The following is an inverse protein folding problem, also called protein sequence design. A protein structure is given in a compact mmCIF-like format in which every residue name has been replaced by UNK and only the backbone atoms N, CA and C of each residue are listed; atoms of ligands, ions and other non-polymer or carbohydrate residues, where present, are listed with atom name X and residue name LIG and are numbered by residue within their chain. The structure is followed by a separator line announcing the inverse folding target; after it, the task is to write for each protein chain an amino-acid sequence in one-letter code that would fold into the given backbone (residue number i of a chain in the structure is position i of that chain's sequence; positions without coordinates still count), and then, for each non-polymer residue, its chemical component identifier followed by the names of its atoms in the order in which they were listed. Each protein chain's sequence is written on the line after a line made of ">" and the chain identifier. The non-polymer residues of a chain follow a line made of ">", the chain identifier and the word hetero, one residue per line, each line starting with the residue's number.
data_IF_609714511216
#
_entry.id   IF_609714511216
#
_cell.length_a   1.000
_cell.length_b   1.000
_cell.length_c   1.000
_cell.angle_alpha   90.00
_cell.angle_beta   90.00
_cell.angle_gamma   90.00
#
_symmetry.space_group_name_H-M   'P 1'
#
loop_
_entity.id
_entity.type
_entity.pdbx_description
1 polymer ?
#
# COMPACT_ATOMS: atom_id res chain seq x y z
N UNK A 1 1.40 5.22 19.87
CA UNK A 1 1.55 5.00 18.58
C UNK A 1 3.31 4.83 18.45
N UNK A 2 3.70 4.50 18.19
CA UNK A 2 5.21 4.33 17.51
C UNK A 2 5.16 5.48 16.32
N UNK A 3 6.08 6.44 16.25
CA UNK A 3 6.25 7.79 15.33
C UNK A 3 5.69 8.27 14.76
N UNK A 4 5.57 9.45 14.08
CA UNK A 4 4.94 10.55 13.51
C UNK A 4 4.59 10.69 12.41
N UNK A 5 4.99 9.30 11.49
CA UNK A 5 5.04 9.13 9.96
C UNK A 5 3.98 8.31 9.01
N UNK A 6 4.07 9.05 8.20
CA UNK A 6 2.62 8.57 7.37
C UNK A 6 2.48 7.23 7.60
N UNK A 7 1.27 6.72 7.20
CA UNK A 7 0.79 5.14 7.60
C UNK A 7 0.50 4.95 5.99
N UNK A 8 0.55 4.04 5.34
CA UNK A 8 -0.10 3.67 3.92
C UNK A 8 -0.69 1.85 4.05
N UNK A 9 -2.03 1.76 3.80
CA UNK A 9 -2.28 0.98 3.93
C UNK A 9 -2.67 0.08 2.70
N UNK A 10 -2.33 -1.38 2.86
CA UNK A 10 -2.56 -2.16 1.58
C UNK A 10 -3.99 -2.76 2.00
N UNK A 11 -5.03 -2.89 1.42
CA UNK A 11 -6.31 -3.35 1.69
C UNK A 11 -7.08 -3.72 0.50
N UNK A 12 -6.70 -5.48 0.70
CA UNK A 12 -7.61 -6.11 -0.60
C UNK A 12 -7.77 -8.23 0.15
N UNK A 13 -7.80 -8.43 -0.82
CA UNK A 13 -7.92 -10.17 -0.75
C UNK A 13 -6.47 -10.88 -0.63
N UNK A 14 -6.46 -11.72 -1.63
CA UNK A 14 -5.53 -12.76 -1.48
C UNK A 14 -4.12 -12.08 -1.79
N UNK A 15 -4.03 -11.89 -3.22
CA UNK A 15 -3.62 -10.47 -3.54
C UNK A 15 -2.84 -9.65 -3.02
N UNK A 16 -3.29 -9.25 -2.06
CA UNK A 16 -2.82 -8.03 -0.84
C UNK A 16 -2.27 -9.15 0.13
N UNK A 17 -3.09 -9.76 0.54
CA UNK A 17 -2.54 -11.34 1.93
C UNK A 17 -1.21 -11.63 1.53
N UNK A 18 -1.00 -11.98 0.38
CA UNK A 18 0.42 -12.36 0.12
C UNK A 18 0.92 -11.44 -0.49
N UNK A 19 1.33 -10.01 -0.01
CA UNK A 19 2.26 -9.32 -0.45
C UNK A 19 3.30 -9.28 0.08
N UNK A 20 2.96 -9.45 1.12
CA UNK A 20 4.40 -10.13 2.19
C UNK A 20 4.73 -11.00 2.16
N UNK A 21 4.34 -12.24 1.13
CA UNK A 21 5.17 -13.40 1.12
C UNK A 21 6.52 -13.14 0.47
N UNK A 22 7.01 -14.27 0.47
CA UNK A 22 8.56 -13.98 -0.14
C UNK A 22 8.98 -13.57 -1.50
N UNK A 23 9.08 -12.59 -1.74
CA UNK A 23 9.29 -11.91 -3.10
C UNK A 23 8.10 -11.17 -3.35
N UNK A 24 7.22 -10.72 -2.48
CA UNK A 24 6.00 -9.90 -2.78
C UNK A 24 6.16 -7.80 -2.84
N UNK A 25 6.10 -7.74 -2.88
CA UNK A 25 5.43 -6.34 -3.58
C UNK A 25 5.39 -5.41 -1.99
N UNK A 26 4.94 -5.78 -1.22
CA UNK A 26 4.81 -5.21 0.05
C UNK A 26 5.79 -5.11 1.00
N UNK A 27 6.65 -6.01 1.14
CA UNK A 27 8.07 -5.87 1.60
C UNK A 27 8.90 -5.08 0.65
N UNK A 28 8.92 -4.87 -0.31
CA UNK A 28 9.95 -4.16 -1.57
C UNK A 28 8.98 -2.67 -1.49
N UNK A 29 7.81 -2.07 -1.27
CA UNK A 29 7.24 -0.36 -0.56
C UNK A 29 7.94 -0.26 1.06
N UNK A 30 8.12 -1.33 1.55
CA UNK A 30 8.29 -1.22 3.21
C UNK A 30 10.03 -1.12 3.28
N UNK A 31 10.29 -1.65 1.89
CA UNK A 31 12.22 -1.24 2.13
C UNK A 31 12.69 -0.20 1.62
N UNK A 32 11.97 0.53 0.43
CA UNK A 32 11.72 1.82 -0.38
C UNK A 32 11.19 2.99 0.70
N UNK A 33 10.42 2.87 1.40
CA UNK A 33 10.12 3.80 2.57
C UNK A 33 10.40 3.59 3.67
N UNK A 34 11.57 2.65 3.84
CA UNK A 34 12.04 2.33 5.36
C UNK A 34 12.70 3.76 6.15
N UNK A 35 12.04 4.21 7.35
CA UNK A 35 12.59 5.40 7.97
C UNK A 35 11.41 6.46 7.56
N UNK A 36 10.79 6.74 6.11
CA UNK A 36 10.09 7.40 5.98
C UNK A 36 8.16 6.93 5.78
N UNK A 37 7.90 6.05 5.78
CA UNK A 37 6.83 5.69 5.97
C UNK A 37 6.31 4.31 6.32
N UNK A 38 4.82 4.08 7.28
CA UNK A 38 4.73 2.56 7.62
C UNK A 38 3.75 1.68 7.02
N UNK A 39 4.22 1.01 6.33
CA UNK A 39 3.20 -0.24 5.52
C UNK A 39 2.50 -1.05 6.21
N UNK A 40 1.19 -0.84 6.21
CA UNK A 40 0.09 -2.08 6.81
C UNK A 40 -0.74 -2.97 6.11
N UNK A 41 -0.41 -4.01 6.42
CA UNK A 41 -1.07 -4.81 5.38
C UNK A 41 -2.58 -5.32 6.23
N UNK A 42 -3.43 -5.40 5.17
CA UNK A 42 -5.04 -5.41 5.30
C UNK A 42 -5.34 -6.41 4.22
N UNK A 43 -4.75 -7.30 3.95
CA UNK A 43 -4.95 -9.01 2.89
C UNK A 43 -6.04 -9.80 3.28
N UNK A 44 -7.42 -10.12 2.66
CA UNK A 44 -7.66 -10.78 3.61
C UNK A 44 -8.54 -11.90 2.28
N UNK A 45 -7.51 -13.34 2.27
CA UNK A 45 -7.88 -13.98 1.43
C UNK A 45 -9.34 -14.50 1.65
N UNK A 46 -9.99 -14.69 0.15
CA UNK A 46 -11.34 -15.67 -0.07
C UNK A 46 -12.12 -14.27 -0.29
N UNK A 47 -11.84 -13.20 0.54
CA UNK A 47 -13.24 -12.00 0.58
C UNK A 47 -13.22 -11.27 -1.19
N UNK A 48 -14.63 -10.91 -1.19
CA UNK A 48 -14.95 -10.09 -2.27
C UNK A 48 -15.43 -8.61 -2.01
N UNK A 49 -15.77 -7.48 -2.32
CA UNK A 49 -16.19 -6.73 -1.94
C UNK A 49 -17.20 -6.38 -0.64
N UNK A 50 -18.26 -7.26 -1.03
CA UNK A 50 -19.52 -7.02 -0.27
C UNK A 50 -18.85 -8.02 1.27
N UNK A 51 -18.31 -8.51 1.18
CA UNK A 51 -17.18 -8.94 2.72
C UNK A 51 -16.50 -7.72 3.27
N UNK A 52 -15.79 -6.98 2.14
CA UNK A 52 -15.21 -5.87 2.59
C UNK A 52 -15.70 -4.36 3.78
N UNK A 53 -16.94 -4.32 2.35
CA UNK A 53 -18.14 -3.01 3.44
C UNK A 53 -18.37 -3.46 4.83
N UNK A 54 -18.82 -5.18 4.91
CA UNK A 54 -19.40 -5.46 6.11
C UNK A 54 -18.39 -4.75 7.62
N UNK A 55 -16.81 -4.54 7.17
CA UNK A 55 -16.02 -4.20 8.15
C UNK A 55 -15.39 -3.13 7.94
N UNK A 56 -15.49 -2.12 7.23
CA UNK A 56 -15.18 -0.61 7.18
C UNK A 56 -14.86 -0.04 8.10
N UNK A 57 -15.74 0.16 9.13
CA UNK A 57 -15.53 1.02 10.10
C UNK A 57 -14.44 -0.20 11.24
N UNK A 58 -14.39 -1.13 11.02
CA UNK A 58 -13.50 -1.74 12.06
C UNK A 58 -12.35 -1.85 11.47
N UNK A 59 -12.05 -1.67 10.21
CA UNK A 59 -10.52 -1.71 9.93
C UNK A 59 -10.31 -0.18 9.36
N UNK A 60 -11.05 1.07 9.41
CA UNK A 60 -10.69 2.07 8.84
C UNK A 60 -11.73 3.04 9.85
N UNK A 61 -11.78 3.05 11.17
CA UNK A 61 -12.54 3.86 12.15
C UNK A 61 -11.96 5.16 12.21
N UNK A 62 -13.26 5.45 11.91
CA UNK A 62 -13.24 7.50 11.53
C UNK A 62 -12.33 8.43 13.03
N UNK A 63 -12.76 7.69 14.06
CA UNK A 63 -12.38 8.56 15.21
C UNK A 63 -10.69 7.38 15.35
N UNK A 64 -10.29 6.91 14.63
CA UNK A 64 -8.91 6.56 14.98
C UNK A 64 -7.77 7.41 15.10
N UNK A 65 -6.99 7.65 16.30
CA UNK A 65 -6.12 8.87 16.46
C UNK A 65 -4.96 8.96 15.11
N UNK A 66 -4.59 8.04 14.70
CA UNK A 66 -3.86 7.83 13.40
C UNK A 66 -4.70 7.72 11.96
N UNK A 67 -5.35 8.61 11.43
CA UNK A 67 -5.73 8.34 9.83
C UNK A 67 -4.60 7.74 9.11
N UNK A 68 -5.06 6.91 8.00
CA UNK A 68 -3.52 6.31 7.06
C UNK A 68 -3.81 7.85 6.12
N UNK A 69 -2.05 7.63 5.43
CA UNK A 69 -2.03 8.99 4.97
C UNK A 69 -2.67 8.29 2.75
N UNK A 70 -2.44 7.11 2.94
CA UNK A 70 -2.55 6.60 1.70
C UNK A 70 -2.99 4.98 1.79
N UNK A 71 -4.38 4.70 0.99
CA UNK A 71 -4.90 3.22 1.13
C UNK A 71 -4.68 3.03 -0.38
N UNK A 72 -4.16 1.56 -0.67
CA UNK A 72 -4.51 0.99 -1.91
C UNK A 72 -5.22 -0.24 -1.82
N UNK A 73 -6.22 -0.07 -2.55
CA UNK A 73 -7.48 -0.59 -2.75
C UNK A 73 -7.08 -1.62 -3.35
N UNK A 74 -7.34 -3.10 -3.54
CA UNK A 74 -7.54 -4.04 -4.03
C UNK A 74 -8.49 -5.33 -3.98
N UNK A 75 -9.31 -5.39 -4.82
CA UNK A 75 -10.60 -6.19 -4.84
C UNK A 75 -10.87 -5.97 -6.41
N UNK A 76 -11.87 -7.32 -6.69
CA UNK A 76 -12.37 -7.49 -8.19
C UNK A 76 -11.92 -8.90 -8.24
N UNK A 77 -10.80 -9.97 -8.36
CA UNK A 77 -10.52 -10.90 -8.67
C UNK A 77 -11.73 -12.16 -8.18
N UNK A 78 -12.04 -11.90 -6.60
CA UNK A 78 -12.60 -13.02 -6.02
C UNK A 78 -14.58 -12.90 -6.90
N UNK A 79 -14.45 -11.23 -7.06
CA UNK A 79 -15.78 -10.89 -7.30
C UNK A 79 -16.88 -11.57 -8.73
N UNK A 80 -15.23 -11.39 -9.88
CA UNK A 80 -15.65 -11.53 -10.85
C UNK A 80 -15.71 -13.38 -11.07
N UNK A 81 -15.33 -14.09 -10.41
CA UNK A 81 -15.46 -15.41 -9.93
C UNK A 81 -17.32 -15.87 -11.01
N UNK A 82 -17.24 -16.87 -11.55
CA UNK A 82 -18.53 -16.92 -12.44
C UNK A 82 -19.56 -17.63 -11.34
N UNK A 83 -20.87 -16.90 -11.19
CA UNK A 83 -21.86 -17.05 -10.49
C UNK A 83 -22.13 -18.54 -10.31
N UNK A 84 -22.49 -19.47 -9.41
CA UNK A 84 -22.66 -20.54 -8.85
C UNK A 84 -24.01 -20.37 -8.95
N UNK A 85 -24.68 -21.82 -9.42
CA UNK A 85 -26.40 -22.01 -9.50
C UNK A 85 -27.14 -21.99 -7.77
N UNK A 86 -26.01 -22.71 -6.90
CA UNK A 86 -26.52 -22.55 -5.60
C UNK A 86 -26.90 -20.93 -5.11
N UNK A 87 -26.18 -19.71 -5.91
CA UNK A 87 -25.97 -18.52 -5.10
C UNK A 87 -24.84 -18.22 -4.06
N UNK A 88 -24.38 -19.63 -3.75
CA UNK A 88 -23.24 -19.34 -3.19
C UNK A 88 -22.18 -19.23 -3.77
N UNK A 89 -21.06 -18.31 -2.84
CA UNK A 89 -19.83 -18.19 -3.84
C UNK A 89 -19.08 -16.59 -3.61
N UNK A 90 -18.02 -16.36 -4.07
CA UNK A 90 -17.57 -14.83 -3.78
C UNK A 90 -17.77 -13.87 -5.34
N UNK A 91 -18.73 -14.35 -5.81
CA UNK A 91 -19.83 -13.68 -7.24
C UNK A 91 -20.17 -12.26 -6.86
N UNK A 92 -19.55 -11.18 -6.98
CA UNK A 92 -20.53 -10.03 -6.95
C UNK A 92 -20.87 -9.08 -8.72
N UNK A 93 -21.92 -8.84 -8.98
CA UNK A 93 -22.74 -8.82 -10.28
C UNK A 93 -21.73 -7.13 -10.63
N UNK A 94 -21.60 -7.20 -11.55
CA UNK A 94 -20.45 -5.70 -11.68
C UNK A 94 -21.12 -4.66 -11.46
N UNK A 95 -22.06 -4.49 -11.49
CA UNK A 95 -23.03 -3.12 -10.83
C UNK A 95 -23.17 -2.87 -9.10
N UNK A 96 -23.12 -3.81 -9.02
CA UNK A 96 -22.89 -4.05 -7.23
C UNK A 96 -21.01 -3.96 -7.15
N UNK A 97 -20.37 -4.38 -7.78
CA UNK A 97 -18.94 -4.02 -7.68
C UNK A 97 -18.35 -2.44 -7.89
N UNK A 98 -19.19 -2.02 -9.23
CA UNK A 98 -18.69 -0.87 -8.85
C UNK A 98 -19.41 0.20 -7.51
N UNK A 99 -20.74 -0.57 -7.17
CA UNK A 99 -21.23 0.75 -6.15
C UNK A 99 -20.63 0.10 -4.68
N UNK A 100 -20.04 -1.38 -4.70
CA UNK A 100 -19.38 -1.46 -3.54
C UNK A 100 -17.73 -0.46 -3.85
N UNK A 101 -16.67 -0.92 -4.30
CA UNK A 101 -16.17 -0.22 -4.71
C UNK A 101 -15.96 1.55 -4.50
N UNK A 102 -17.42 2.34 -4.58
CA UNK A 102 -17.77 3.43 -4.68
C UNK A 102 -17.69 3.62 -2.90
N UNK A 103 -18.39 3.01 -2.61
CA UNK A 103 -18.69 3.13 -0.61
C UNK A 103 -17.63 3.03 -0.26
N UNK A 104 -17.04 1.90 -0.91
CA UNK A 104 -15.35 1.65 0.11
C UNK A 104 -14.31 2.60 0.10
N UNK A 105 -14.45 3.53 -1.22
CA UNK A 105 -13.71 4.99 -1.23
C UNK A 105 -14.47 6.11 -0.81
N UNK A 106 -15.51 6.09 -1.05
CA UNK A 106 -16.49 6.65 0.08
C UNK A 106 -16.32 7.18 1.76
N UNK A 107 -16.47 5.74 2.26
CA UNK A 107 -15.71 5.60 3.06
C UNK A 107 -14.04 6.29 3.94
N UNK A 108 -13.36 5.48 3.21
CA UNK A 108 -12.01 5.87 2.89
C UNK A 108 -11.80 7.47 2.92
N UNK A 109 -12.82 8.20 2.00
CA UNK A 109 -12.43 9.24 1.98
C UNK A 109 -13.04 10.73 3.13
N UNK A 110 -12.79 11.52 2.81
CA UNK A 110 -13.02 13.82 2.94
C UNK A 110 -13.57 14.11 1.89
N UNK A 111 -13.14 13.37 0.79
CA UNK A 111 -13.51 14.41 -0.82
C UNK A 111 -14.21 13.70 -1.36
N UNK A 112 -14.37 14.60 -2.57
CA UNK A 112 -15.74 13.96 -3.81
C UNK A 112 -15.54 13.56 -5.20
N UNK A 113 -13.93 14.01 -5.62
CA UNK A 113 -13.96 13.58 -6.69
C UNK A 113 -13.10 12.32 -7.28
N UNK A 114 -12.74 11.18 -6.99
CA UNK A 114 -11.91 10.63 -6.84
C UNK A 114 -12.19 9.42 -8.41
N UNK A 115 -13.22 9.63 -8.88
CA UNK A 115 -13.90 8.07 -9.98
C UNK A 115 -13.02 7.90 -10.59
N UNK A 116 -12.41 8.99 -11.37
CA UNK A 116 -11.53 8.66 -12.59
C UNK A 116 -10.22 8.83 -12.97
N UNK A 117 -9.64 8.10 -11.48
CA UNK A 117 -7.82 8.16 -11.17
C UNK A 117 -7.76 6.55 -10.89
N UNK A 118 -8.42 5.89 -11.19
CA UNK A 118 -7.91 4.15 -10.57
C UNK A 118 -7.76 2.91 -10.25
N UNK A 119 -8.40 2.57 -12.04
CA UNK A 119 -8.85 1.01 -12.28
C UNK A 119 -8.18 0.34 -13.84
N UNK A 120 -7.73 -0.89 -13.13
CA UNK A 120 -7.19 -1.96 -14.76
C UNK A 120 -7.92 -3.36 -14.37
N UNK A 121 -6.89 -4.42 -13.92
CA UNK A 121 -7.34 -5.83 -14.15
C UNK A 121 -7.06 -6.94 -13.89
N UNK A 122 -6.82 -6.54 -12.14
CA UNK A 122 -6.54 -7.30 -11.37
C UNK A 122 -6.66 -9.35 -11.37
N UNK A 123 -5.48 -9.51 -11.08
CA UNK A 123 -5.32 -11.50 -11.06
C UNK A 123 -3.66 -11.33 -10.35
N UNK A 124 -3.38 -12.76 -9.15
CA UNK A 124 -1.89 -12.99 -8.70
C UNK A 124 -0.60 -12.91 -9.73
N UNK A 125 0.13 -11.95 -9.15
CA UNK A 125 1.58 -11.58 -9.77
C UNK A 125 2.21 -12.51 -9.30
N UNK A 126 3.32 -12.63 -10.19
CA UNK A 126 4.70 -13.11 -9.90
C UNK A 126 5.66 -12.26 -9.50
N UNK A 127 6.89 -12.76 -9.09
CA UNK A 127 7.53 -12.17 -8.65
C UNK A 127 7.92 -10.66 -9.48
N UNK A 128 8.56 -10.89 -10.86
CA UNK A 128 8.33 -9.98 -11.87
C UNK A 128 6.58 -8.84 -11.75
N UNK A 129 5.91 -9.85 -11.96
CA UNK A 129 4.54 -9.04 -11.50
C UNK A 129 4.65 -8.09 -10.13
N UNK A 130 4.93 -8.20 -9.43
CA UNK A 130 5.05 -7.71 -8.03
C UNK A 130 6.02 -6.38 -8.72
N UNK A 131 6.91 -6.34 -9.27
CA UNK A 131 7.82 -5.39 -9.59
C UNK A 131 6.64 -4.57 -10.20
N UNK A 132 6.26 -4.75 -11.25
CA UNK A 132 5.64 -3.58 -12.49
C UNK A 132 4.63 -3.26 -11.13
N UNK A 133 3.94 -3.99 -10.17
CA UNK A 133 3.05 -3.39 -9.27
C UNK A 133 3.75 -1.80 -8.60
N UNK A 134 4.95 -2.57 -7.78
CA UNK A 134 5.80 -1.35 -6.99
C UNK A 134 6.28 -0.51 -8.16
N UNK A 135 6.19 -0.23 -9.23
CA UNK A 135 6.43 0.61 -10.41
C UNK A 135 5.93 1.43 -10.63
N UNK A 136 4.33 0.83 -11.13
CA UNK A 136 3.00 2.07 -11.38
C UNK A 136 2.97 2.37 -10.36
N UNK A 137 2.95 2.03 -8.78
CA UNK A 137 2.58 2.84 -7.66
C UNK A 137 3.55 4.00 -7.50
N UNK A 138 4.53 3.68 -7.79
CA UNK A 138 5.78 4.73 -7.48
C UNK A 138 5.22 6.18 -8.79
N UNK A 139 5.02 5.72 -9.74
CA UNK A 139 4.46 6.32 -10.79
C UNK A 139 3.41 7.33 -10.49
N UNK A 140 2.68 6.91 -9.77
CA UNK A 140 1.26 7.44 -9.69
C UNK A 140 1.78 8.50 -8.32
N UNK A 141 2.29 8.08 -7.78
CA UNK A 141 2.66 8.66 -5.87
C UNK A 141 3.87 9.84 -6.96
N UNK A 142 4.65 9.76 -8.04
CA UNK A 142 5.45 10.45 -8.18
C UNK A 142 4.22 11.81 -9.34
N UNK A 143 3.53 11.56 -10.10
CA UNK A 143 2.70 12.59 -11.07
C UNK A 143 1.68 13.18 -10.15
N UNK A 144 1.34 12.51 -9.15
CA UNK A 144 -0.02 13.42 -8.41
C UNK A 144 0.45 14.43 -7.56
N UNK A 145 0.04 15.14 -8.18
CA UNK A 145 -0.28 16.62 -7.40
C UNK A 145 -0.84 16.69 -6.20
N UNK A 146 -0.18 15.74 -5.14
CA UNK A 146 -0.66 15.86 -3.98
C UNK A 146 0.25 16.73 -2.74
N UNK A 147 -0.36 17.81 -1.54
CA UNK A 147 0.53 18.04 0.02
C UNK A 147 0.25 17.55 0.80
N UNK A 148 0.49 16.76 1.40
CA UNK A 148 2.46 16.31 1.11
C UNK A 148 2.83 15.76 -0.08
N UNK A 149 3.40 15.18 -0.74
CA UNK A 149 4.27 14.96 -1.57
C UNK A 149 4.71 13.44 -1.03
N UNK A 150 3.95 12.41 -1.44
CA UNK A 150 3.80 10.79 -0.86
C UNK A 150 4.57 10.20 -1.28
N UNK A 151 5.85 10.39 -2.45
CA UNK A 151 6.84 9.99 -3.27
C UNK A 151 7.90 9.46 -2.61
N UNK A 152 8.59 8.77 -2.49
CA UNK A 152 9.47 8.24 -1.16
C UNK A 152 10.80 9.30 -1.22
N UNK A 153 11.04 9.75 -2.66
CA UNK A 153 12.01 10.51 -2.45
C UNK A 153 11.75 11.89 -1.95
N UNK A 154 10.69 12.71 -1.70
CA UNK A 154 10.56 13.67 -1.08
C UNK A 154 10.22 13.62 0.50
N UNK A 155 10.06 12.65 1.12
CA UNK A 155 9.55 12.24 2.34
C UNK A 155 11.01 12.11 3.40
N UNK A 156 10.89 12.63 4.35
CA UNK A 156 11.70 13.38 5.29
C UNK A 156 12.09 11.81 5.65
N UNK A 157 13.54 11.53 6.60
CA UNK A 157 13.85 10.39 6.54
C UNK A 157 14.07 10.46 7.90
N UNK A 158 13.28 9.92 8.90
CA UNK A 158 13.35 9.68 10.15
C UNK A 158 14.44 9.61 11.17
N UNK A 159 15.06 10.61 11.85
CA UNK A 159 16.54 10.12 12.47
C UNK A 159 17.57 10.59 11.48
N UNK A 160 17.94 11.47 10.63
CA UNK A 160 18.55 11.36 9.40
C UNK A 160 19.77 12.23 9.60
N UNK A 161 20.15 12.43 11.21
CA UNK A 161 21.21 13.31 11.48
C UNK A 161 22.18 12.67 12.03
N UNK A 162 23.33 12.97 11.43
CA UNK A 162 24.68 12.32 12.10
C UNK A 162 24.80 12.09 13.49
N UNK A 163 25.26 11.26 13.66
CA UNK A 163 25.82 10.61 15.25
C UNK A 163 26.96 9.81 15.79
N UNK A 164 27.26 10.04 16.42
CA UNK A 164 28.48 10.24 16.89
C UNK A 164 28.89 7.84 17.23
N UNK A 165 27.28 8.32 17.48
CA UNK A 165 27.17 6.18 17.28
C UNK A 165 27.10 5.57 16.25
N UNK A 166 26.75 6.20 14.91
CA UNK A 166 27.28 6.07 13.57
C UNK A 166 28.81 4.83 13.34
N UNK A 167 28.80 4.46 11.93
CA UNK A 167 29.62 2.99 11.91
C UNK A 167 30.91 3.73 11.88
N UNK A 168 32.21 3.23 12.66
CA UNK A 168 32.90 4.44 12.05
C UNK A 168 33.47 4.15 10.68
N UNK A 169 34.00 5.41 9.95
CA UNK A 169 34.48 5.16 8.77
C UNK A 169 35.87 4.58 8.75
N UNK A 170 36.75 3.70 7.57
CA UNK A 170 37.43 2.72 7.37
C UNK A 170 38.62 3.71 7.15
N UNK A 171 38.79 4.70 7.70
CA UNK A 171 40.00 5.93 7.61
C UNK A 171 39.92 6.40 9.57
N UNK A 172 38.98 5.51 10.02
CA UNK A 172 38.91 5.73 11.43
C UNK A 172 38.69 7.23 12.14
N UNK A 173 38.51 8.26 11.66
CA UNK A 173 38.62 9.66 11.56
C UNK A 173 36.88 10.39 11.98
N UNK A 174 35.96 9.45 11.26
CA UNK A 174 34.61 10.08 11.09
C UNK A 174 33.65 9.16 11.47
N UNK A 175 32.95 9.02 11.34
CA UNK A 175 31.15 8.31 11.28
C UNK A 175 30.64 8.15 9.96
N UNK A 176 29.94 7.50 9.65
CA UNK A 176 29.36 7.01 8.41
C UNK A 176 27.53 6.68 8.47
N UNK A 177 27.06 7.75 8.26
CA UNK A 177 25.25 8.14 9.08
C UNK A 177 24.50 6.58 7.97
N UNK A 178 23.99 6.03 8.20
CA UNK A 178 23.70 5.00 6.85
C UNK A 178 22.27 5.26 6.85
N UNK A 179 21.76 6.34 7.29
CA UNK A 179 19.93 6.59 7.03
C UNK A 179 19.39 6.87 5.46
N UNK A 180 20.01 7.24 4.85
CA UNK A 180 19.58 7.08 3.25
C UNK A 180 20.34 5.92 2.72
N UNK A 181 20.85 4.73 2.90
CA UNK A 181 21.13 3.46 2.95
C UNK A 181 20.36 2.67 2.30
N UNK A 182 20.22 2.11 0.88
CA UNK A 182 19.20 1.45 0.94
C UNK A 182 20.22 -0.18 0.43
N UNK A 183 19.70 -0.42 1.18
CA UNK A 183 20.78 -1.61 1.63
C UNK A 183 20.39 -2.87 0.62
N UNK A 184 19.01 -3.36 -0.12
CA UNK A 184 18.10 -4.27 -0.62
C UNK A 184 17.64 -4.59 -2.12
N UNK A 185 18.45 -2.83 -2.58
CA UNK A 185 17.48 -2.85 -3.89
C UNK A 185 18.22 -3.73 -5.30
N UNK A 186 18.09 -4.74 -5.89
CA UNK A 186 18.17 -5.55 -7.25
C UNK A 186 17.78 -4.45 -8.37
N UNK A 187 16.55 -3.46 -8.01
CA UNK A 187 16.32 -2.51 -9.15
C UNK A 187 16.27 -0.94 -8.43
N UNK A 188 17.06 0.14 -9.34
CA UNK A 188 16.52 1.14 -8.99
C UNK A 188 15.35 1.53 -9.48
N UNK A 189 14.88 1.68 -8.36
CA UNK A 189 13.30 2.69 -8.56
C UNK A 189 13.57 3.97 -8.57
N UNK A 190 13.42 4.52 -9.69
CA UNK A 190 13.98 6.07 -10.00
C UNK A 190 12.70 7.21 -10.45
#
# INVERSE_FOLDING_TARGET
>A
MLGGRPVFVLFGSSIVQYSFSNGGWGPALADIYARKADILLRGYIGWNTRRALQVMDKVFPKDSPVQPSLVIVYFGGNDSIAAHSSGLGPHVPIDEYIDNMRKIAEHLKKREDWMTACFTDGLHLSEEGSNIVVEEILKVLKEADWDPCLHWKALPTEFAEDSAYDLVSSSGDATVNPSEWTIHRKIPWD
#
